data_IF_555656029040
#
_entry.id   IF_555656029040
#
_cell.length_a   1.000
_cell.length_b   1.000
_cell.length_c   1.000
_cell.angle_alpha   90.00
_cell.angle_beta   90.00
_cell.angle_gamma   90.00
#
_symmetry.space_group_name_H-M   'P 1'
#
loop_
_entity.id
_entity.type
_entity.pdbx_description
1 polymer ?
#
# COMPACT_ATOMS: atom_id res chain seq x y z
N UNK A 1 -44.58 45.96 20.22
CA UNK A 1 -45.28 44.50 20.85
C UNK A 1 -45.26 43.43 19.90
N UNK A 2 -45.39 43.42 18.85
CA UNK A 2 -45.41 42.82 17.33
C UNK A 2 -44.01 41.99 16.87
N UNK A 3 -43.05 42.96 17.20
CA UNK A 3 -41.91 42.80 16.66
C UNK A 3 -40.66 42.19 17.30
N UNK A 4 -40.55 41.65 18.52
CA UNK A 4 -40.20 41.11 19.61
C UNK A 4 -40.51 39.49 19.56
N UNK A 5 -41.42 39.10 18.87
CA UNK A 5 -41.78 37.70 19.33
C UNK A 5 -41.33 36.93 17.67
N UNK A 6 -40.57 37.92 16.89
CA UNK A 6 -40.30 37.02 15.20
C UNK A 6 -38.73 36.75 15.71
N UNK A 7 -37.83 37.18 16.38
CA UNK A 7 -36.47 36.98 16.74
C UNK A 7 -36.25 35.41 17.99
N UNK A 8 -37.35 35.24 18.86
CA UNK A 8 -37.07 33.98 19.29
C UNK A 8 -37.68 32.79 18.84
N UNK A 9 -37.77 32.82 17.50
CA UNK A 9 -38.31 31.18 16.51
C UNK A 9 -36.97 31.38 15.90
N UNK A 10 -35.90 31.62 15.65
CA UNK A 10 -34.72 31.25 14.62
C UNK A 10 -33.90 30.99 15.44
N UNK A 11 -33.69 30.71 16.52
CA UNK A 11 -32.82 29.86 17.88
C UNK A 11 -32.50 29.02 18.23
N UNK A 12 -34.06 27.94 17.48
CA UNK A 12 -34.04 26.42 18.04
C UNK A 12 -33.13 25.37 16.49
N UNK A 13 -33.04 25.74 15.35
CA UNK A 13 -32.32 25.49 14.64
C UNK A 13 -30.49 24.98 14.57
N UNK A 14 -30.28 25.68 15.63
CA UNK A 14 -28.73 25.42 15.66
C UNK A 14 -28.38 24.14 16.84
N UNK A 15 -28.90 22.63 16.31
CA UNK A 15 -28.16 21.67 16.80
C UNK A 15 -27.04 21.77 16.48
N UNK A 16 -25.89 21.23 17.61
CA UNK A 16 -24.62 20.81 17.30
C UNK A 16 -24.83 19.95 16.13
N UNK A 17 -24.17 20.54 15.12
CA UNK A 17 -23.86 18.85 14.16
C UNK A 17 -22.77 17.99 15.26
N UNK A 18 -23.08 17.26 16.09
CA UNK A 18 -22.42 16.17 16.69
C UNK A 18 -22.36 15.55 15.59
N UNK A 19 -21.29 15.18 14.77
CA UNK A 19 -20.24 14.21 14.20
C UNK A 19 -20.73 12.63 14.39
N UNK A 20 -21.55 11.65 13.78
CA UNK A 20 -21.84 10.90 14.02
C UNK A 20 -20.28 10.06 14.57
N UNK A 21 -20.14 9.09 15.86
CA UNK A 21 -19.40 8.77 16.08
C UNK A 21 -19.01 7.42 14.95
N UNK A 22 -17.59 7.95 14.41
CA UNK A 22 -16.97 6.23 13.64
C UNK A 22 -17.55 5.22 14.05
N UNK A 23 -18.17 4.51 13.30
CA UNK A 23 -18.39 3.13 13.46
C UNK A 23 -17.42 1.98 12.84
N UNK A 24 -17.11 0.94 13.69
CA UNK A 24 -15.81 -0.13 12.90
C UNK A 24 -16.73 -0.74 11.84
N UNK A 25 -18.22 -0.65 11.66
CA UNK A 25 -18.36 -1.59 10.63
C UNK A 25 -18.43 -0.55 9.10
N UNK A 26 -18.81 0.58 9.47
CA UNK A 26 -17.93 1.76 7.94
C UNK A 26 -16.56 1.71 7.63
N UNK A 27 -15.49 1.25 8.35
CA UNK A 27 -14.36 1.16 8.39
C UNK A 27 -14.28 0.16 7.57
N UNK A 28 -14.23 -1.71 7.80
CA UNK A 28 -14.32 -2.73 7.64
C UNK A 28 -15.26 -2.79 6.66
N UNK A 29 -15.94 -2.33 6.42
CA UNK A 29 -16.62 -2.32 4.80
C UNK A 29 -16.12 -1.39 3.69
N UNK A 30 -15.35 -0.50 4.30
CA UNK A 30 -14.78 0.12 3.25
C UNK A 30 -13.27 -0.41 2.79
N UNK A 31 -12.94 -1.26 3.87
CA UNK A 31 -11.56 -2.19 3.62
C UNK A 31 -11.61 -3.29 2.62
N UNK A 32 -13.16 -3.71 2.82
CA UNK A 32 -14.03 -4.98 2.06
C UNK A 32 -13.91 -4.45 0.93
N UNK A 33 -14.31 -3.14 0.65
CA UNK A 33 -14.83 -2.88 -0.72
C UNK A 33 -13.77 -2.11 -1.51
N UNK A 34 -12.56 -1.83 -1.24
CA UNK A 34 -11.18 -1.76 -1.65
C UNK A 34 -9.98 -2.66 -1.63
N UNK A 35 -10.62 -3.73 -1.40
CA UNK A 35 -9.89 -5.01 -1.31
C UNK A 35 -8.61 -4.89 -0.53
N UNK A 36 -8.42 -4.26 0.40
CA UNK A 36 -7.66 -4.02 1.33
C UNK A 36 -7.07 -5.25 1.93
N UNK A 37 -7.63 -6.48 2.18
CA UNK A 37 -6.65 -7.53 2.39
C UNK A 37 -6.14 -7.91 1.25
N UNK A 38 -6.47 -8.49 0.18
CA UNK A 38 -5.96 -8.24 -1.36
C UNK A 38 -4.61 -7.69 -1.26
N UNK A 39 -4.79 -6.60 -0.53
CA UNK A 39 -3.62 -5.88 -1.13
C UNK A 39 -2.39 -5.93 -0.30
N UNK A 40 -2.99 -6.09 1.24
CA UNK A 40 -2.13 -6.60 2.40
C UNK A 40 -1.18 -8.12 2.18
N UNK A 41 -2.23 -8.96 1.90
CA UNK A 41 -1.25 -10.48 1.40
C UNK A 41 -0.73 -10.37 0.56
N UNK A 42 -0.85 -9.55 -0.99
CA UNK A 42 0.46 -8.68 -1.68
C UNK A 42 1.49 -8.31 -0.97
N UNK A 43 1.05 -8.00 -0.08
CA UNK A 43 2.56 -7.43 0.67
C UNK A 43 3.29 -8.09 1.04
N UNK A 44 3.04 -9.18 1.98
CA UNK A 44 3.18 -10.40 2.24
C UNK A 44 4.09 -10.97 1.41
N UNK A 45 3.29 -11.42 0.64
CA UNK A 45 4.06 -12.23 -0.82
C UNK A 45 4.89 -11.64 -1.24
N UNK A 46 4.92 -10.09 -1.64
CA UNK A 46 6.31 -9.45 -1.97
C UNK A 46 7.63 -9.33 -0.86
N UNK A 47 7.17 -9.73 0.43
CA UNK A 47 7.83 -10.15 1.89
C UNK A 47 8.41 -11.13 1.42
N UNK A 48 8.02 -12.29 1.51
CA UNK A 48 8.24 -13.49 0.86
C UNK A 48 9.40 -13.59 -0.18
N UNK A 49 9.40 -12.94 -1.12
CA UNK A 49 10.21 -13.14 -2.62
C UNK A 49 11.25 -12.35 -1.97
N UNK A 50 11.41 -11.10 -1.45
CA UNK A 50 12.81 -10.51 -1.00
C UNK A 50 14.01 -11.42 0.16
N UNK A 51 12.57 -11.94 0.52
CA UNK A 51 13.25 -13.32 1.79
C UNK A 51 14.31 -14.64 0.74
N UNK A 52 13.71 -14.74 -0.45
CA UNK A 52 14.08 -15.71 -0.99
C UNK A 52 15.20 -15.51 -2.41
N UNK A 53 14.63 -14.21 -2.93
CA UNK A 53 15.69 -13.63 -3.87
C UNK A 53 17.10 -12.14 -3.45
N UNK A 54 17.06 -12.35 -2.28
CA UNK A 54 18.01 -11.25 -1.50
C UNK A 54 18.08 -11.81 -0.14
N UNK A 55 17.55 -12.22 1.09
CA UNK A 55 18.24 -12.88 2.23
C UNK A 55 19.07 -14.20 2.22
N UNK A 56 18.26 -15.44 1.49
CA UNK A 56 18.30 -16.61 0.98
C UNK A 56 20.43 -16.26 0.35
N UNK A 57 20.54 -15.39 -0.89
CA UNK A 57 21.40 -16.00 -1.48
C UNK A 57 22.45 -15.07 -0.67
N UNK A 58 22.21 -14.30 0.42
CA UNK A 58 23.34 -13.30 1.15
C UNK A 58 23.57 -14.43 1.99
N UNK A 59 22.67 -15.36 3.08
CA UNK A 59 23.05 -16.30 4.11
C UNK A 59 23.78 -17.68 3.78
N UNK A 60 23.64 -17.59 2.44
CA UNK A 60 24.44 -18.76 1.47
C UNK A 60 25.53 -18.86 0.85
N UNK A 61 26.04 -17.46 1.03
CA UNK A 61 27.17 -17.21 0.18
C UNK A 61 28.70 -17.79 0.77
N UNK A 62 28.28 -17.63 2.09
CA UNK A 62 29.53 -18.59 3.04
C UNK A 62 29.52 -19.81 3.54
N UNK A 63 28.20 -20.71 2.91
CA UNK A 63 28.09 -22.19 3.34
C UNK A 63 28.21 -23.01 2.18
N UNK A 64 29.38 -24.02 3.20
CA UNK A 64 30.04 -25.04 2.20
C UNK A 64 29.49 -26.56 2.68
N UNK A 65 28.42 -26.70 3.56
CA UNK A 65 28.67 -28.13 4.17
C UNK A 65 26.60 -28.14 3.87
N UNK A 66 26.26 -29.02 3.47
CA UNK A 66 25.14 -29.68 3.51
C UNK A 66 24.11 -29.25 4.54
N UNK A 67 24.70 -29.47 5.67
CA UNK A 67 24.21 -28.98 7.17
C UNK A 67 24.09 -27.32 7.19
N UNK A 68 24.78 -26.55 6.60
CA UNK A 68 24.78 -25.42 6.82
C UNK A 68 23.91 -24.77 5.63
N UNK A 69 22.82 -25.28 4.64
CA UNK A 69 22.73 -25.11 3.79
C UNK A 69 21.06 -25.20 4.31
N UNK A 70 20.91 -26.49 4.92
CA UNK A 70 19.68 -27.14 5.67
C UNK A 70 19.22 -25.99 7.19
N UNK A 71 19.98 -25.87 7.50
CA UNK A 71 20.17 -24.62 8.74
C UNK A 71 19.44 -23.56 8.09
N UNK A 72 20.34 -22.78 6.90
CA UNK A 72 19.63 -21.62 6.44
C UNK A 72 18.33 -21.77 5.96
N UNK A 73 17.92 -22.99 5.39
CA UNK A 73 16.69 -23.09 4.77
C UNK A 73 15.56 -23.17 6.03
N UNK A 74 15.94 -24.15 7.25
CA UNK A 74 14.74 -24.12 8.84
C UNK A 74 14.89 -22.66 8.59
N UNK A 75 16.10 -21.95 8.84
CA UNK A 75 15.84 -20.69 9.46
C UNK A 75 15.02 -19.90 9.04
N UNK A 76 14.77 -19.48 7.78
CA UNK A 76 14.20 -19.01 6.68
C UNK A 76 12.60 -18.82 6.51
N UNK A 77 12.26 -20.62 6.60
CA UNK A 77 10.87 -21.05 6.80
C UNK A 77 10.33 -20.75 8.15
N UNK A 78 10.89 -20.68 9.30
CA UNK A 78 10.85 -19.88 10.55
C UNK A 78 10.60 -18.60 10.86
N UNK A 79 11.68 -18.18 10.01
CA UNK A 79 11.86 -16.79 9.52
C UNK A 79 10.45 -15.82 8.81
N UNK A 80 10.08 -16.49 7.70
CA UNK A 80 8.81 -16.45 7.53
C UNK A 80 7.61 -16.67 7.75
N UNK A 81 7.19 -17.54 8.38
CA UNK A 81 6.06 -17.80 9.20
C UNK A 81 5.91 -17.21 10.31
N UNK A 82 7.26 -16.23 10.99
CA UNK A 82 6.92 -15.24 11.96
C UNK A 82 6.24 -14.26 11.59
N UNK A 83 6.67 -13.76 10.25
CA UNK A 83 6.32 -12.56 9.46
C UNK A 83 4.66 -12.93 9.70
N UNK A 84 4.26 -14.10 8.22
CA UNK A 84 3.25 -14.34 8.17
C UNK A 84 2.13 -14.01 8.98
N UNK A 85 2.82 -14.75 10.74
CA UNK A 85 1.63 -14.87 11.82
C UNK A 85 1.52 -13.41 12.32
N UNK A 86 2.59 -12.48 12.39
CA UNK A 86 2.66 -11.66 13.19
C UNK A 86 1.97 -10.36 12.44
N UNK A 87 1.94 -10.21 10.83
CA UNK A 87 1.31 -9.77 10.29
C UNK A 87 0.29 -9.85 9.47
N UNK A 88 -0.31 -11.44 9.94
CA UNK A 88 -1.84 -11.69 9.41
C UNK A 88 -2.88 -10.87 9.55
N UNK A 89 -3.66 -10.75 8.73
CA UNK A 89 -4.64 -9.86 8.29
C UNK A 89 -5.57 -9.71 9.68
N UNK A 90 -5.92 -10.81 10.65
CA UNK A 90 -6.25 -10.97 11.92
C UNK A 90 -5.94 -10.04 12.97
N UNK A 91 -4.55 -9.90 12.62
CA UNK A 91 -3.51 -8.96 14.14
C UNK A 91 -3.68 -7.74 13.63
N UNK A 92 -3.62 -7.47 12.18
CA UNK A 92 -3.44 -5.92 11.36
C UNK A 92 -4.62 -5.56 11.52
N UNK A 93 -5.82 -5.86 11.60
CA UNK A 93 -7.14 -5.69 11.90
C UNK A 93 -7.54 -4.63 12.49
N UNK A 94 -7.17 -4.85 14.17
CA UNK A 94 -7.55 -4.04 14.94
C UNK A 94 -6.80 -2.45 14.27
N UNK A 95 -5.51 -2.14 13.92
CA UNK A 95 -4.68 -1.48 13.31
C UNK A 95 -5.12 -0.42 12.58
N UNK A 96 -5.35 -1.22 11.45
CA UNK A 96 -6.33 -0.81 10.60
C UNK A 96 -7.77 0.17 11.00
N UNK A 97 -8.68 -0.56 11.77
CA UNK A 97 -9.23 0.29 12.37
C UNK A 97 -9.13 1.57 13.09
N UNK A 98 -8.42 1.18 14.18
CA UNK A 98 -7.98 2.40 15.03
C UNK A 98 -7.13 3.63 14.11
N UNK A 99 -6.41 3.25 12.63
CA UNK A 99 -5.94 4.13 12.24
C UNK A 99 -6.84 5.24 11.26
N UNK A 100 -7.77 3.84 11.21
CA UNK A 100 -9.27 5.21 10.07
C UNK A 100 -10.00 6.01 10.93
N UNK A 101 -10.18 4.95 12.27
CA UNK A 101 -10.86 6.02 13.20
C UNK A 101 -10.11 7.32 13.53
N UNK A 102 -9.33 7.65 13.73
CA UNK A 102 -8.13 8.49 14.18
C UNK A 102 -8.09 9.44 12.90
N UNK A 103 -8.31 9.26 11.85
CA UNK A 103 -8.02 10.15 10.48
C UNK A 103 -8.95 10.10 9.94
N UNK A 104 -10.55 9.59 10.11
CA UNK A 104 -11.42 9.74 9.00
C UNK A 104 -12.54 10.05 10.02
N UNK A 105 -13.73 11.08 9.58
CA UNK A 105 -15.16 10.92 10.47
C UNK A 105 -15.78 10.13 9.55
N UNK A 106 -17.11 10.07 10.56
CA UNK A 106 -17.78 8.70 9.61
C UNK A 106 -18.88 9.14 8.17
N UNK A 107 -19.11 10.45 8.37
CA UNK A 107 -19.37 11.13 7.03
C UNK A 107 -18.32 10.95 6.18
N UNK A 108 -17.07 10.77 6.26
CA UNK A 108 -16.14 10.58 5.00
C UNK A 108 -16.28 9.44 4.65
N UNK A 109 -16.69 8.62 6.14
CA UNK A 109 -16.57 6.85 5.63
C UNK A 109 -17.44 6.68 4.51
N UNK A 110 -18.58 7.11 4.95
CA UNK A 110 -19.78 6.77 4.58
C UNK A 110 -19.82 7.11 2.88
N UNK A 111 -19.24 8.36 2.80
CA UNK A 111 -18.96 9.12 1.63
C UNK A 111 -17.68 8.51 0.57
N UNK A 112 -17.25 7.64 0.92
CA UNK A 112 -16.34 6.21 0.63
C UNK A 112 -16.80 5.58 -0.16
N UNK A 113 -17.26 4.60 1.22
CA UNK A 113 -18.23 3.60 0.77
C UNK A 113 -19.31 3.80 -0.28
N UNK A 114 -19.51 4.57 -0.17
CA UNK A 114 -20.84 5.31 -1.45
C UNK A 114 -20.62 4.96 -2.84
N UNK A 115 -18.92 5.91 -3.08
CA UNK A 115 -18.42 6.03 -3.62
C UNK A 115 -17.78 4.20 -4.20
N UNK A 116 -17.24 3.95 -3.80
CA UNK A 116 -16.68 2.46 -3.70
C UNK A 116 -17.35 1.32 -4.00
N UNK A 117 -19.23 1.27 -3.53
CA UNK A 117 -20.18 0.69 -3.98
C UNK A 117 -20.83 1.41 -5.22
N UNK A 118 -20.70 2.27 -6.01
CA UNK A 118 -20.95 2.62 -7.40
C UNK A 118 -20.12 1.43 -8.20
N UNK A 119 -20.88 1.38 -9.29
CA UNK A 119 -20.32 0.54 -10.41
C UNK A 119 -18.98 1.13 -11.09
N UNK A 120 -18.64 3.00 -10.96
CA UNK A 120 -17.80 3.83 -10.87
C UNK A 120 -16.51 2.71 -9.77
N UNK A 121 -17.16 2.87 -8.61
CA UNK A 121 -15.63 2.96 -7.62
C UNK A 121 -14.83 1.38 -7.90
N UNK A 122 -16.45 0.33 -8.40
CA UNK A 122 -16.00 -1.06 -7.96
C UNK A 122 -15.03 -1.24 -9.62
N UNK A 123 -15.56 -0.79 -10.56
CA UNK A 123 -14.39 -0.54 -11.85
C UNK A 123 -12.97 0.05 -11.39
N UNK A 124 -13.11 1.08 -10.68
CA UNK A 124 -12.17 1.97 -10.14
C UNK A 124 -10.76 0.85 -9.40
N UNK A 125 -11.11 0.30 -8.37
CA UNK A 125 -10.39 -1.27 -7.62
C UNK A 125 -10.46 -1.87 -8.35
N UNK A 126 -10.94 -2.49 -9.61
CA UNK A 126 -10.49 -3.38 -10.49
C UNK A 126 -9.15 -2.83 -11.42
N UNK A 127 -9.29 -1.85 -11.85
CA UNK A 127 -8.42 -1.00 -12.98
C UNK A 127 -6.97 -0.52 -12.68
N UNK A 128 -7.38 -0.11 -11.18
CA UNK A 128 -5.98 0.33 -9.94
C UNK A 128 -4.73 -0.32 -10.64
N UNK A 129 -4.58 -1.89 -10.19
CA UNK A 129 -4.08 -2.90 -10.53
C UNK A 129 -2.69 -3.16 -11.76
N UNK A 130 -4.40 -2.22 -12.81
CA UNK A 130 -3.65 -2.26 -14.46
C UNK A 130 -3.04 -1.26 -14.55
N UNK A 131 -3.15 -0.25 -13.90
CA UNK A 131 -2.99 1.09 -13.91
C UNK A 131 -1.26 0.88 -13.68
N UNK A 132 -1.29 0.37 -12.19
CA UNK A 132 -0.06 0.49 -11.60
C UNK A 132 1.25 -0.49 -12.82
N UNK A 133 0.68 -1.69 -13.34
CA UNK A 133 1.16 -2.93 -13.81
C UNK A 133 1.71 -1.90 -15.39
N UNK A 134 0.79 -1.51 -16.05
CA UNK A 134 0.93 -0.64 -17.35
C UNK A 134 2.12 0.74 -17.26
N UNK A 135 2.08 1.13 -15.87
CA UNK A 135 2.78 2.27 -15.53
C UNK A 135 4.42 1.87 -15.11
N UNK A 136 4.48 0.53 -14.14
CA UNK A 136 5.61 -0.10 -14.02
C UNK A 136 6.60 -0.56 -15.89
N UNK A 137 5.21 -1.02 -16.66
CA UNK A 137 6.41 -1.33 -17.62
C UNK A 137 6.71 -0.02 -18.65
N UNK A 138 5.87 0.85 -18.35
CA UNK A 138 6.66 2.16 -19.20
C UNK A 138 8.19 2.95 -18.14
N UNK A 139 7.61 2.50 -17.32
CA UNK A 139 9.01 3.03 -16.07
C UNK A 139 10.46 1.94 -16.55
N UNK A 140 10.23 0.65 -16.82
CA UNK A 140 11.38 0.10 -17.18
C UNK A 140 12.02 0.21 -18.43
N UNK A 141 10.42 0.52 -19.30
CA UNK A 141 11.24 0.94 -20.90
C UNK A 141 12.04 2.32 -20.77
N UNK A 142 12.04 3.18 -20.10
CA UNK A 142 12.57 4.28 -19.72
C UNK A 142 13.70 3.91 -19.43
N UNK A 143 14.08 3.20 -18.56
CA UNK A 143 15.16 3.02 -17.68
C UNK A 143 16.13 1.79 -18.74
N UNK A 144 15.60 1.29 -19.32
CA UNK A 144 16.46 0.59 -20.45
C UNK A 144 17.12 1.48 -21.60
N UNK A 145 15.94 2.82 -21.95
CA UNK A 145 16.59 4.02 -23.01
C UNK A 145 17.44 4.66 -22.04
N UNK A 146 17.86 5.14 -20.39
CA UNK A 146 18.52 5.53 -19.79
C UNK A 146 19.81 5.08 -20.01
N UNK A 147 19.70 3.52 -19.87
CA UNK A 147 21.13 2.94 -19.31
C UNK A 147 21.71 2.97 -21.09
N UNK A 148 20.88 2.62 -22.27
CA UNK A 148 21.67 2.82 -23.33
C UNK A 148 22.41 4.40 -23.71
N UNK A 149 21.34 5.35 -23.33
CA UNK A 149 22.36 6.55 -23.60
C UNK A 149 23.64 6.88 -22.66
N UNK A 150 23.80 6.25 -21.26
CA UNK A 150 24.27 6.29 -20.35
C UNK A 150 25.88 5.34 -20.78
N UNK A 151 25.53 4.20 -21.56
CA UNK A 151 26.71 3.89 -21.94
C UNK A 151 27.24 4.65 -23.44
N UNK A 152 26.22 4.95 -24.15
CA UNK A 152 26.93 5.89 -25.26
C UNK A 152 27.59 7.30 -24.63
N UNK A 153 27.23 7.85 -23.89
CA UNK A 153 28.23 8.49 -23.07
C UNK A 153 29.37 8.30 -22.57
N UNK A 154 29.63 6.88 -22.03
CA UNK A 154 30.73 6.75 -21.81
C UNK A 154 31.92 6.23 -22.79
N UNK A 155 31.19 5.42 -23.82
CA UNK A 155 31.85 5.40 -24.87
C UNK A 155 32.66 6.35 -25.61
N UNK A 156 31.92 7.77 -26.01
CA UNK A 156 32.20 8.58 -26.28
C UNK A 156 33.30 9.91 -25.75
N UNK A 157 32.88 9.81 -24.35
CA UNK A 157 34.12 9.96 -23.27
C UNK A 157 35.14 9.34 -22.90
N UNK A 158 35.24 7.36 -22.97
CA UNK A 158 36.37 6.78 -23.24
C UNK A 158 37.18 7.68 -25.00
N UNK A 159 36.73 7.51 -25.89
CA UNK A 159 36.90 7.85 -27.14
C UNK A 159 37.78 9.34 -26.95
N UNK A 160 37.27 9.79 -26.53
CA UNK A 160 38.17 11.38 -26.46
C UNK A 160 38.81 11.68 -25.22
N UNK A 161 39.10 11.15 -24.38
CA UNK A 161 40.10 10.80 -23.50
C UNK A 161 41.41 10.12 -24.08
N UNK A 162 41.18 9.19 -25.06
CA UNK A 162 42.10 8.51 -25.87
C UNK A 162 42.99 9.14 -27.10
N UNK A 163 42.22 10.09 -27.14
CA UNK A 163 42.63 10.97 -28.50
C UNK A 163 43.31 11.94 -27.98
N UNK A 164 43.12 12.48 -26.83
CA UNK A 164 44.05 13.38 -26.03
C UNK A 164 45.61 13.12 -25.17
N UNK A 165 45.74 11.71 -25.24
CA UNK A 165 47.32 11.51 -25.58
C UNK A 165 48.08 10.85 -26.76
#
# INVERSE_FOLDING_TARGET
>A
MRRLFFIFLLAMLASPVYAAPVQDASIEKLLSLTDAKKLHDSVIADSDEIVDSTLKPMLMREKTTPEQTAFVDSFLMKYKKIIRDELSWEKMMPSYIRIYRETFTEKELNDLIAFYESPTGKMFVKKTPVILEKTSSVMQQKMVSILSRMNAMLEESMKQMSAKH
#
